data_IF_228805561402
#
_entry.id   IF_228805561402
#
_cell.length_a   1.000
_cell.length_b   1.000
_cell.length_c   1.000
_cell.angle_alpha   90.00
_cell.angle_beta   90.00
_cell.angle_gamma   90.00
#
_symmetry.space_group_name_H-M   'P 1'
#
loop_
_entity.id
_entity.type
_entity.pdbx_description
1 polymer ?
#
# COMPACT_ATOMS: atom_id res chain seq x y z
N UNK A 1 -5.46 -26.97 -16.20
CA UNK A 1 -4.90 -26.49 -15.28
C UNK A 1 -4.97 -25.00 -15.04
N UNK A 2 -5.17 -24.10 -14.57
CA UNK A 2 -5.22 -22.66 -15.01
C UNK A 2 -4.01 -22.40 -13.81
N UNK A 3 -2.86 -21.91 -14.89
CA UNK A 3 -1.64 -21.14 -14.48
C UNK A 3 -2.15 -20.20 -13.13
N UNK A 4 -1.69 -20.13 -12.56
CA UNK A 4 -1.85 -18.92 -11.39
C UNK A 4 -0.93 -17.82 -11.88
N UNK A 5 -1.60 -17.29 -12.50
CA UNK A 5 -0.56 -16.06 -12.96
C UNK A 5 -1.63 -15.28 -11.82
N UNK A 6 -0.77 -14.96 -10.70
CA UNK A 6 -1.15 -13.88 -10.13
C UNK A 6 -0.84 -13.15 -10.49
N UNK A 7 -2.03 -12.48 -11.46
CA UNK A 7 -2.00 -11.36 -11.87
C UNK A 7 -1.85 -10.17 -10.16
N UNK A 8 -0.78 -10.37 -9.68
CA UNK A 8 -1.56 -10.47 -8.25
C UNK A 8 -0.59 -9.92 -7.53
N UNK A 9 -0.86 -9.58 -6.22
CA UNK A 9 0.07 -8.90 -5.27
C UNK A 9 0.61 -10.00 -4.59
N UNK A 10 1.77 -10.22 -4.28
CA UNK A 10 2.46 -11.43 -3.69
C UNK A 10 2.92 -10.63 -2.54
N UNK A 11 3.58 -11.99 -1.48
CA UNK A 11 4.27 -10.90 0.10
C UNK A 11 5.59 -10.13 -0.82
N UNK A 12 5.63 -9.30 0.16
CA UNK A 12 6.48 -8.45 -0.08
C UNK A 12 7.88 -8.64 0.30
N UNK A 13 8.48 -9.96 0.51
CA UNK A 13 9.70 -10.64 1.64
C UNK A 13 10.64 -10.38 0.89
N UNK A 14 10.51 -10.22 -0.53
CA UNK A 14 11.45 -9.88 -1.63
C UNK A 14 12.25 -8.64 -1.86
N UNK A 15 11.16 -7.71 -0.62
CA UNK A 15 11.99 -6.48 -0.93
C UNK A 15 12.15 -6.13 0.82
N UNK A 16 11.18 -6.84 1.56
CA UNK A 16 11.45 -6.11 2.80
C UNK A 16 11.33 -7.19 3.58
N UNK A 17 11.78 -7.19 4.94
CA UNK A 17 11.76 -8.45 6.02
C UNK A 17 10.72 -8.50 6.87
N UNK A 18 10.39 -9.55 7.57
CA UNK A 18 9.10 -9.69 8.58
C UNK A 18 8.74 -8.45 9.51
N UNK A 19 10.05 -8.34 10.06
CA UNK A 19 9.98 -7.14 10.94
C UNK A 19 10.49 -5.64 10.40
N UNK A 20 9.94 -5.55 9.16
CA UNK A 20 10.86 -4.46 8.80
C UNK A 20 10.31 -2.99 9.22
N UNK A 21 10.69 -2.01 9.76
CA UNK A 21 9.65 -0.45 10.82
C UNK A 21 9.64 0.12 9.48
N UNK A 22 8.39 1.35 9.38
CA UNK A 22 8.08 2.40 8.59
C UNK A 22 7.73 3.20 9.02
N UNK A 23 8.21 4.30 8.60
CA UNK A 23 7.97 5.38 9.35
C UNK A 23 6.73 6.29 8.34
N UNK A 24 5.58 6.48 9.43
CA UNK A 24 4.62 7.03 8.48
C UNK A 24 4.93 8.65 8.36
N UNK A 25 5.06 9.21 6.43
CA UNK A 25 5.41 10.46 6.33
C UNK A 25 3.94 11.44 6.04
N UNK A 26 2.86 10.84 5.34
CA UNK A 26 1.80 11.31 5.33
C UNK A 26 0.96 11.35 6.62
N UNK A 27 0.16 13.04 6.55
CA UNK A 27 -0.88 13.09 7.50
C UNK A 27 -1.88 12.68 7.35
N UNK A 28 -2.21 12.72 6.52
CA UNK A 28 -3.73 12.06 5.92
C UNK A 28 -3.24 11.08 4.89
N UNK A 29 -4.38 9.99 4.57
CA UNK A 29 -4.56 9.29 3.32
C UNK A 29 -4.64 9.83 2.24
N UNK A 30 -4.30 9.48 1.19
CA UNK A 30 -5.23 9.86 -0.18
C UNK A 30 -6.61 8.70 -0.18
N UNK A 31 -7.45 9.21 -0.72
CA UNK A 31 -8.32 8.27 -1.28
C UNK A 31 -8.42 8.14 -2.31
N UNK A 32 -8.44 6.84 -2.25
CA UNK A 32 -8.79 6.07 -3.83
C UNK A 32 -10.27 5.57 -4.28
N UNK A 33 -11.17 6.46 -5.23
CA UNK A 33 -12.11 6.50 -5.23
C UNK A 33 -12.63 5.30 -6.58
N UNK A 34 -13.60 4.52 -6.33
CA UNK A 34 -14.15 4.13 -8.01
C UNK A 34 -14.47 4.74 -8.93
N UNK A 35 -14.15 4.34 -9.84
CA UNK A 35 -14.09 4.46 -11.13
C UNK A 35 -15.55 3.79 -12.09
N UNK A 36 -16.19 5.23 -12.08
CA UNK A 36 -17.44 4.34 -12.90
C UNK A 36 -17.33 4.38 -14.24
N UNK A 37 -17.26 2.96 -14.83
CA UNK A 37 -16.76 3.59 -16.44
C UNK A 37 -18.27 3.81 -17.39
N UNK A 38 -19.71 3.62 -16.69
CA UNK A 38 -20.49 4.26 -17.46
C UNK A 38 -20.78 6.11 -17.64
N UNK A 39 -20.39 6.29 -15.89
CA UNK A 39 -20.84 7.65 -16.27
C UNK A 39 -19.06 8.25 -16.17
N UNK A 40 -18.35 7.97 -16.53
CA UNK A 40 -17.09 7.91 -17.13
C UNK A 40 -16.45 9.04 -15.61
N UNK A 41 -16.95 8.87 -14.46
CA UNK A 41 -16.38 9.77 -13.36
C UNK A 41 -16.25 8.72 -12.15
N UNK A 42 -15.51 9.25 -11.07
CA UNK A 42 -15.12 8.29 -10.03
C UNK A 42 -16.40 8.71 -9.08
N UNK A 43 -16.47 8.11 -8.27
CA UNK A 43 -17.97 7.29 -7.35
C UNK A 43 -17.62 8.24 -6.40
N UNK A 44 -18.33 8.60 -5.41
CA UNK A 44 -18.15 9.47 -3.90
C UNK A 44 -17.55 8.27 -3.08
N UNK A 45 -17.84 7.02 -3.39
CA UNK A 45 -17.33 5.69 -2.45
C UNK A 45 -15.62 5.78 -2.57
N UNK A 46 -15.33 5.54 -1.33
CA UNK A 46 -13.93 5.40 -1.18
C UNK A 46 -13.57 3.85 -0.98
N UNK A 47 -12.87 3.68 -2.42
CA UNK A 47 -12.46 1.98 -2.47
C UNK A 47 -11.11 1.49 -2.00
N UNK A 48 -10.65 2.66 -1.40
CA UNK A 48 -8.96 2.36 -1.03
C UNK A 48 -8.33 3.70 0.21
N UNK A 49 -7.69 3.32 0.90
CA UNK A 49 -6.85 4.94 1.53
C UNK A 49 -5.36 4.18 1.16
N UNK A 50 -4.38 5.43 0.95
CA UNK A 50 -2.89 5.30 0.47
C UNK A 50 -2.49 6.13 1.13
N UNK A 51 -1.28 5.47 1.93
CA UNK A 51 -0.21 6.47 3.00
C UNK A 51 0.57 6.08 2.13
N UNK A 52 1.78 6.95 2.81
CA UNK A 52 3.18 7.12 1.94
C UNK A 52 4.04 6.58 3.56
N UNK A 53 5.25 5.92 3.48
CA UNK A 53 5.84 5.07 4.59
C UNK A 53 7.10 5.21 4.53
N UNK A 54 8.03 5.65 5.10
CA UNK A 54 9.75 5.63 4.58
C UNK A 54 10.49 4.33 5.12
N UNK A 55 11.27 3.76 4.90
CA UNK A 55 12.22 3.22 5.38
C UNK A 55 13.74 3.19 5.08
N UNK A 56 14.31 2.06 5.74
CA UNK A 56 16.03 2.07 5.42
C UNK A 56 16.16 3.72 5.58
N UNK A 57 15.65 4.19 7.53
CA UNK A 57 16.40 5.56 7.85
C UNK A 57 16.05 6.73 6.78
N UNK A 58 15.25 6.24 6.32
CA UNK A 58 14.35 7.85 5.52
C UNK A 58 14.76 7.96 4.14
N UNK A 59 15.81 7.02 3.73
CA UNK A 59 16.00 7.22 2.29
C UNK A 59 15.19 6.77 1.46
N UNK A 60 13.99 6.33 1.16
CA UNK A 60 12.93 5.96 0.50
C UNK A 60 11.84 6.15 0.94
N UNK A 61 10.35 6.35 0.13
CA UNK A 61 9.17 6.13 0.60
C UNK A 61 8.76 5.23 -0.43
N UNK A 62 7.20 4.86 -0.07
CA UNK A 62 6.49 3.97 -0.79
C UNK A 62 5.23 4.21 -0.37
N UNK A 63 4.42 4.47 -1.29
CA UNK A 63 2.95 4.06 -0.98
C UNK A 63 2.24 3.16 -0.97
N UNK A 64 1.76 2.69 0.61
CA UNK A 64 0.84 1.35 0.58
C UNK A 64 -0.71 1.65 0.63
N UNK A 65 -1.21 0.66 -0.04
CA UNK A 65 -2.87 0.86 0.13
C UNK A 65 -3.35 0.02 0.76
N UNK A 66 -4.26 0.50 1.65
CA UNK A 66 -5.51 -0.45 2.58
C UNK A 66 -6.44 -0.02 2.46
N UNK A 67 -7.70 -1.17 2.82
CA UNK A 67 -9.17 -1.41 2.29
C UNK A 67 -9.60 -0.66 3.06
N UNK A 68 -9.10 -0.15 4.52
CA UNK A 68 -9.49 0.29 5.46
C UNK A 68 -8.79 1.50 5.73
N UNK A 69 -9.34 2.66 6.69
CA UNK A 69 -8.90 3.83 7.48
C UNK A 69 -7.62 3.60 7.90
N UNK A 70 -6.78 3.71 8.24
CA UNK A 70 -5.72 3.08 9.46
C UNK A 70 -5.74 4.71 10.42
N UNK A 71 -5.96 3.80 12.15
CA UNK A 71 -5.45 5.04 13.13
C UNK A 71 -4.12 5.27 13.24
N UNK A 72 -3.47 6.13 12.74
CA UNK A 72 -1.83 6.05 12.24
C UNK A 72 -1.79 7.65 12.98
N UNK A 73 -0.24 7.93 13.38
CA UNK A 73 0.17 9.28 13.87
C UNK A 73 1.07 9.44 12.89
N UNK A 74 1.48 10.99 12.34
CA UNK A 74 2.50 11.28 11.32
C UNK A 74 3.69 10.86 12.08
N UNK A 75 4.90 10.43 11.41
CA UNK A 75 6.29 10.17 12.24
C UNK A 75 6.26 9.46 12.64
N UNK A 76 5.09 8.63 13.28
CA UNK A 76 5.60 7.26 13.85
C UNK A 76 6.16 5.78 12.95
N UNK A 77 6.35 4.91 14.13
CA UNK A 77 7.11 3.73 13.25
C UNK A 77 5.85 2.54 13.80
N UNK A 78 5.68 1.37 12.46
CA UNK A 78 4.64 0.91 12.44
C UNK A 78 5.09 0.00 11.82
N UNK A 79 4.47 -1.50 11.96
CA UNK A 79 4.87 -2.64 11.24
C UNK A 79 3.50 -2.93 10.23
N UNK A 80 3.81 -2.94 9.32
CA UNK A 80 2.79 -3.14 8.66
C UNK A 80 2.42 -5.08 8.12
N UNK A 81 1.24 -5.23 8.04
CA UNK A 81 0.71 -6.55 8.14
C UNK A 81 0.32 -6.99 7.18
N UNK A 82 0.60 -8.18 6.46
CA UNK A 82 0.61 -9.06 5.04
C UNK A 82 1.11 -8.05 3.96
N UNK A 83 2.23 -7.52 3.96
CA UNK A 83 2.54 -6.49 2.98
C UNK A 83 2.90 -6.89 1.91
N UNK A 84 2.35 -7.08 0.79
CA UNK A 84 2.14 -7.21 -0.36
C UNK A 84 2.69 -6.36 -1.54
N UNK A 85 3.03 -6.71 -2.55
CA UNK A 85 3.35 -6.05 -3.90
C UNK A 85 3.11 -6.84 -4.94
N UNK A 86 2.81 -5.87 -5.83
CA UNK A 86 2.45 -6.23 -7.33
C UNK A 86 3.39 -5.29 -8.05
N UNK A 87 4.35 -5.93 -9.10
CA UNK A 87 5.38 -5.73 -10.09
C UNK A 87 4.51 -5.60 -11.32
N UNK A 88 5.14 -4.22 -11.67
CA UNK A 88 4.38 -3.94 -13.35
C UNK A 88 5.34 -3.61 -13.58
N UNK A 89 5.60 -4.70 -14.64
CA UNK A 89 7.14 -4.28 -15.42
C UNK A 89 7.06 -3.94 -16.52
N UNK A 90 6.11 -3.53 -16.97
CA UNK A 90 5.84 -2.61 -18.37
C UNK A 90 5.86 -1.26 -17.69
N UNK A 91 5.24 -1.15 -16.97
CA UNK A 91 5.20 0.49 -16.37
C UNK A 91 6.64 0.86 -15.35
N UNK A 92 7.59 -0.24 -14.99
CA UNK A 92 8.28 -0.36 -13.94
C UNK A 92 8.02 0.39 -12.99
N UNK A 93 7.24 -0.34 -12.26
CA UNK A 93 6.45 0.56 -11.40
C UNK A 93 6.05 -0.78 -10.63
N UNK A 94 6.51 -0.56 -9.15
CA UNK A 94 5.83 -1.27 -8.11
C UNK A 94 4.97 -0.80 -6.98
N UNK A 95 3.32 -1.58 -7.23
CA UNK A 95 2.47 -1.32 -6.06
C UNK A 95 2.57 -1.64 -4.91
N UNK A 96 2.16 -1.16 -3.72
CA UNK A 96 2.49 -2.12 -2.62
C UNK A 96 0.96 -2.09 -1.63
N UNK A 97 0.41 -3.19 -1.10
CA UNK A 97 -0.93 -3.04 -0.40
C UNK A 97 -0.56 -3.76 1.17
N UNK A 98 -1.38 -3.53 2.49
CA UNK A 98 -1.04 -3.74 3.66
C UNK A 98 -1.85 -3.92 3.92
N UNK A 99 -2.50 -5.29 5.05
CA UNK A 99 -3.81 -5.23 5.40
C UNK A 99 -3.73 -4.86 6.71
N UNK A 100 -3.56 -3.90 7.44
CA UNK A 100 -3.03 -2.76 8.44
C UNK A 100 -1.88 -2.36 9.43
N UNK A 101 -2.14 -1.49 9.87
CA UNK A 101 -0.44 -1.05 10.23
C UNK A 101 -0.57 -1.07 12.09
N UNK A 102 0.77 -1.67 12.58
CA UNK A 102 0.28 -1.77 13.98
C UNK A 102 1.52 -1.10 14.62
N UNK A 103 1.75 -0.33 15.68
CA UNK A 103 2.13 1.18 16.13
C UNK A 103 3.84 -0.02 16.68
N UNK A 104 4.74 0.36 17.06
CA UNK A 104 6.07 -0.25 17.22
C UNK A 104 6.09 -0.08 18.80
#
# INVERSE_FOLDING_TARGET
MKPIFTTGYQPATKYFNEHEEFTLVTAKPREKRAWNTETKSYEDTVDAYIYSFAFNDCDQVIDVKFTERQQVTQFSRYYLTNLEVYEDFKAHKLYFRAEGAILC
#
